data_IF_262851281035
#
_entry.id   IF_262851281035
#
_cell.length_a   1.000
_cell.length_b   1.000
_cell.length_c   1.000
_cell.angle_alpha   90.00
_cell.angle_beta   90.00
_cell.angle_gamma   90.00
#
_symmetry.space_group_name_H-M   'P 1'
#
loop_
_entity.id
_entity.type
_entity.pdbx_description
1 polymer ?
#
# COMPACT_ATOMS: atom_id res chain seq x y z
N UNK A 1 -7.75 -4.06 13.96
CA UNK A 1 -6.50 -2.86 13.91
C UNK A 1 -5.44 -3.12 14.62
N UNK A 2 -4.41 -2.66 13.92
CA UNK A 2 -3.02 -3.04 13.90
C UNK A 2 -2.20 -2.31 13.98
N UNK A 3 -2.33 -0.83 13.38
CA UNK A 3 -1.62 0.12 13.52
C UNK A 3 -2.48 1.74 13.96
N UNK A 4 -2.32 2.03 15.67
CA UNK A 4 -2.77 2.59 15.99
C UNK A 4 -2.71 4.09 15.54
N UNK A 5 -1.24 4.69 15.03
CA UNK A 5 -1.25 5.73 14.23
C UNK A 5 -1.38 5.94 12.88
N UNK A 6 -2.17 6.57 12.10
CA UNK A 6 -1.74 6.95 10.59
C UNK A 6 -0.94 6.95 10.15
N UNK A 7 0.04 6.63 8.63
CA UNK A 7 0.56 6.65 7.72
C UNK A 7 1.36 7.80 7.80
N UNK A 8 2.61 7.92 8.10
CA UNK A 8 3.36 9.62 7.96
C UNK A 8 3.00 9.53 6.64
N UNK A 9 2.41 9.57 5.35
CA UNK A 9 2.20 9.85 4.16
C UNK A 9 1.05 9.79 3.95
N UNK A 10 0.16 9.35 5.12
CA UNK A 10 -1.78 9.24 5.05
C UNK A 10 -1.62 10.78 4.17
N UNK A 11 -2.87 10.53 2.94
CA UNK A 11 -3.50 11.59 2.61
C UNK A 11 -2.65 12.56 1.47
N UNK A 12 -1.34 12.07 1.00
CA UNK A 12 -0.14 12.07 0.30
C UNK A 12 0.04 11.41 -0.76
N UNK A 13 0.21 12.26 -2.29
CA UNK A 13 0.67 11.29 -3.73
C UNK A 13 2.39 11.12 -2.87
N UNK A 14 2.56 9.56 -3.66
CA UNK A 14 3.39 8.88 -3.02
C UNK A 14 4.20 8.60 -4.67
N UNK A 15 5.37 8.20 -4.72
CA UNK A 15 6.27 7.63 -5.73
C UNK A 15 6.66 6.20 -5.24
N UNK A 16 6.16 5.12 -6.11
CA UNK A 16 6.45 3.42 -5.89
C UNK A 16 6.72 3.08 -7.21
N UNK A 17 7.94 2.27 -6.44
CA UNK A 17 8.28 1.35 -7.19
C UNK A 17 7.87 -0.18 -7.55
N UNK A 18 7.34 -0.35 -8.72
CA UNK A 18 6.68 -1.75 -8.79
C UNK A 18 7.39 -2.45 -10.13
N UNK A 19 7.70 -3.72 -9.93
CA UNK A 19 8.71 -4.64 -10.95
C UNK A 19 9.51 -3.40 -11.68
N UNK A 20 10.00 -2.31 -11.11
CA UNK A 20 11.25 -1.50 -12.44
C UNK A 20 10.48 -0.57 -12.54
N UNK A 21 9.13 -0.11 -12.74
CA UNK A 21 8.05 0.93 -13.11
C UNK A 21 8.04 1.53 -11.73
N UNK A 22 8.18 2.86 -11.90
CA UNK A 22 7.89 3.89 -11.24
C UNK A 22 6.37 4.66 -11.20
N UNK A 23 5.54 4.77 -10.45
CA UNK A 23 4.12 5.24 -10.13
C UNK A 23 3.90 6.06 -9.66
N UNK A 24 3.07 6.98 -9.68
CA UNK A 24 2.46 7.79 -8.36
C UNK A 24 1.28 7.14 -8.03
N UNK A 25 1.00 6.91 -6.56
CA UNK A 25 -0.37 6.64 -6.06
C UNK A 25 -0.46 7.99 -5.10
N UNK A 26 -1.72 8.11 -4.83
CA UNK A 26 -2.48 8.27 -3.27
C UNK A 26 -2.41 7.27 -2.20
N UNK A 27 -1.75 7.40 -1.57
CA UNK A 27 -2.18 6.73 -0.31
C UNK A 27 -2.80 7.21 0.57
N UNK A 28 -3.67 5.97 0.79
CA UNK A 28 -5.32 6.60 2.21
C UNK A 28 -4.19 6.05 3.40
N UNK A 29 -3.99 5.12 3.49
CA UNK A 29 -3.50 5.29 5.15
C UNK A 29 -3.05 3.83 4.87
N UNK A 30 -2.63 2.93 6.35
CA UNK A 30 -2.53 1.40 6.28
C UNK A 30 -3.35 0.90 6.19
N UNK A 31 -3.36 -0.13 5.55
CA UNK A 31 -4.39 -1.00 5.00
C UNK A 31 -5.59 -1.49 6.37
N UNK A 32 -4.88 -1.89 7.07
CA UNK A 32 -5.76 -2.11 8.65
C UNK A 32 -6.35 -1.05 9.47
N UNK A 33 -6.13 0.31 8.83
CA UNK A 33 -7.12 1.27 9.36
C UNK A 33 -7.94 1.75 8.05
N UNK A 34 -7.70 1.33 7.20
CA UNK A 34 -8.98 1.10 6.21
C UNK A 34 -9.79 -0.01 6.05
N UNK A 35 -9.48 -0.83 6.03
CA UNK A 35 -10.39 -2.14 6.21
C UNK A 35 -10.45 -2.50 7.20
N UNK A 36 -9.70 -2.34 8.68
CA UNK A 36 -10.15 -2.51 9.65
C UNK A 36 -9.63 -4.31 10.34
N UNK A 37 -9.25 -4.87 9.07
CA UNK A 37 -8.48 -6.29 9.60
C UNK A 37 -6.94 -6.47 8.61
N UNK A 38 -6.17 -7.04 8.88
CA UNK A 38 -4.60 -7.65 8.03
C UNK A 38 -5.23 -8.40 6.85
N UNK A 39 -4.35 -7.54 5.87
CA UNK A 39 -4.67 -8.30 4.29
C UNK A 39 -4.90 -9.46 3.97
N UNK A 40 -4.36 -10.22 5.13
CA UNK A 40 -4.29 -11.34 5.33
C UNK A 40 -5.32 -12.47 5.36
N UNK A 41 -7.03 -11.58 6.05
CA UNK A 41 -7.74 -11.85 6.31
C UNK A 41 -8.95 -10.98 5.12
N UNK A 42 -8.40 -10.38 3.86
CA UNK A 42 -9.04 -9.73 3.35
C UNK A 42 -9.64 -10.90 2.20
N UNK A 43 -10.67 -11.92 2.47
CA UNK A 43 -10.89 -12.80 1.59
C UNK A 43 -12.00 -12.19 0.25
N UNK A 44 -11.70 -12.61 -1.04
CA UNK A 44 -12.46 -12.00 -2.01
C UNK A 44 -12.24 -10.69 -2.34
N UNK A 45 -11.17 -10.08 -1.68
CA UNK A 45 -10.52 -8.89 -2.21
C UNK A 45 -9.28 -9.23 -3.31
N UNK A 46 -9.95 -8.30 -4.45
CA UNK A 46 -8.96 -8.70 -5.68
C UNK A 46 -7.64 -7.51 -5.41
N UNK A 47 -7.62 -6.67 -5.05
CA UNK A 47 -6.03 -5.98 -4.30
C UNK A 47 -5.22 -6.91 -3.37
N UNK A 48 -6.23 -7.31 -2.25
CA UNK A 48 -5.22 -8.32 -1.40
C UNK A 48 -4.56 -9.57 -2.58
N UNK A 49 -5.48 -9.77 -3.25
CA UNK A 49 -5.06 -11.24 -3.81
C UNK A 49 -4.07 -10.99 -4.64
N UNK A 50 -4.24 -9.99 -5.73
CA UNK A 50 -2.66 -9.37 -6.46
C UNK A 50 -1.54 -8.68 -5.63
N UNK A 51 -2.03 -8.79 -4.86
CA UNK A 51 -0.51 -8.14 -3.57
C UNK A 51 -0.14 -9.16 -3.03
N UNK A 52 -0.98 -10.16 -2.75
CA UNK A 52 -0.10 -11.74 -2.08
C UNK A 52 -0.06 -12.31 -3.31
N UNK A 53 0.47 -12.63 -4.75
CA UNK A 53 0.87 -13.07 -5.20
C UNK A 53 2.12 -12.02 -5.80
N UNK A 54 2.09 -10.93 -5.78
CA UNK A 54 3.00 -9.95 -6.50
C UNK A 54 3.94 -10.08 -4.71
N UNK A 55 4.05 -9.90 -4.12
CA UNK A 55 4.84 -10.03 -2.82
C UNK A 55 5.44 -11.69 -2.42
N UNK A 56 4.44 -12.49 -2.66
CA UNK A 56 5.19 -13.44 -3.04
C UNK A 56 6.83 -13.83 -3.83
N UNK A 57 6.36 -13.55 -5.53
CA UNK A 57 7.26 -13.36 -6.23
C UNK A 57 8.37 -12.57 -5.90
N UNK A 58 7.92 -11.24 -5.60
CA UNK A 58 8.97 -10.39 -5.11
C UNK A 58 9.53 -10.83 -3.71
N UNK A 59 9.68 -11.72 -2.97
CA UNK A 59 10.07 -12.21 -1.31
C UNK A 59 9.83 -10.54 -0.86
N UNK A 60 8.57 -10.12 -0.52
CA UNK A 60 8.12 -8.93 0.37
C UNK A 60 8.61 -9.91 1.75
N UNK A 61 8.19 -9.09 2.87
CA UNK A 61 7.84 -9.45 4.43
C UNK A 61 6.40 -9.96 4.34
N UNK A 62 5.97 -10.90 4.95
CA UNK A 62 4.77 -11.14 5.15
C UNK A 62 4.45 -10.82 6.56
N UNK A 63 3.69 -9.22 6.35
CA UNK A 63 3.71 -8.47 8.04
C UNK A 63 2.40 -7.65 7.44
N UNK A 64 2.25 -6.76 8.22
CA UNK A 64 0.91 -5.81 7.78
C UNK A 64 1.41 -4.77 7.77
N UNK A 65 2.63 -4.30 7.44
CA UNK A 65 3.20 -2.92 7.14
C UNK A 65 2.82 -3.09 5.35
N UNK A 66 1.59 -2.87 5.58
CA UNK A 66 0.99 -2.47 3.98
C UNK A 66 0.18 -1.59 3.84
N UNK A 67 0.31 -0.70 3.06
CA UNK A 67 -0.71 0.59 3.07
C UNK A 67 -1.96 0.88 1.84
N UNK A 68 -2.85 0.95 1.44
CA UNK A 68 -3.90 1.11 0.81
C UNK A 68 -3.49 2.36 -0.11
N UNK A 69 -3.12 2.23 -1.22
CA UNK A 69 -2.71 3.31 -1.92
C UNK A 69 -3.43 2.83 -3.56
N UNK A 70 -4.26 4.20 -4.02
CA UNK A 70 -4.13 4.13 -5.58
C UNK A 70 -3.73 4.79 -6.61
N UNK A 71 -4.37 4.56 -7.54
CA UNK A 71 -3.79 5.06 -8.83
C UNK A 71 -5.65 5.40 -9.75
N UNK A 72 -5.75 6.33 -9.63
CA UNK A 72 -6.97 6.87 -10.64
C UNK A 72 -8.00 6.27 -9.71
N UNK A 73 -9.07 5.42 -10.22
CA UNK A 73 -9.89 4.70 -9.34
C UNK A 73 -9.61 3.26 -8.82
N UNK A 74 -8.65 2.60 -9.26
CA UNK A 74 -7.74 1.12 -8.40
C UNK A 74 -6.98 1.19 -7.29
N UNK A 75 -7.52 0.43 -6.17
CA UNK A 75 -6.74 0.58 -4.89
C UNK A 75 -5.74 -0.78 -5.15
N UNK A 76 -4.73 -0.37 -4.84
CA UNK A 76 -3.65 -1.40 -4.37
C UNK A 76 -3.12 -1.29 -3.39
N UNK A 77 -2.37 -2.50 -2.73
CA UNK A 77 -2.23 -2.91 -1.56
C UNK A 77 -0.03 -3.03 -2.10
N UNK A 78 0.64 -2.14 -1.26
CA UNK A 78 1.84 -1.96 -1.25
C UNK A 78 2.48 -1.95 0.21
N UNK A 79 3.46 -2.34 0.18
CA UNK A 79 4.16 -3.00 1.35
C UNK A 79 5.00 -1.45 1.61
N UNK A 80 5.07 -1.33 2.48
CA UNK A 80 6.17 0.09 3.24
C UNK A 80 7.35 0.27 2.35
N UNK A 81 8.36 -0.58 2.44
CA UNK A 81 9.27 -0.81 1.66
C UNK A 81 9.47 -0.48 0.30
N UNK A 82 8.67 -0.41 -0.40
CA UNK A 82 8.32 0.11 -1.47
C UNK A 82 7.77 1.43 -2.02
N UNK A 83 7.88 2.21 -0.84
CA UNK A 83 7.51 3.78 -0.83
C UNK A 83 9.12 3.90 -1.46
N UNK A 84 9.17 4.87 -2.68
CA UNK A 84 10.57 5.32 -3.03
C UNK A 84 10.25 6.93 -2.36
N UNK A 85 9.59 7.52 -2.02
CA UNK A 85 9.59 9.39 -2.10
C UNK A 85 8.09 9.95 -2.22
N UNK A 86 7.86 10.96 -1.23
CA UNK A 86 6.55 11.76 -1.47
C UNK A 86 6.77 12.97 -2.15
N UNK A 87 5.69 12.52 -3.25
CA UNK A 87 5.71 13.59 -4.14
C UNK A 87 4.47 15.18 -3.86
N UNK A 88 5.02 15.38 -3.07
CA UNK A 88 4.14 16.40 -2.41
C UNK A 88 4.70 17.13 -1.06
N UNK A 89 5.82 18.15 -1.56
CA UNK A 89 6.33 18.93 -0.28
C UNK A 89 5.55 20.11 -1.48
N UNK A 90 5.51 21.28 -0.60
CA UNK A 90 4.92 22.52 -1.46
C UNK A 90 5.83 23.24 -2.47
N UNK A 91 5.89 23.36 -3.79
CA UNK A 91 6.01 24.19 -4.82
C UNK A 91 5.78 25.28 -4.87
#
# INVERSE_FOLDING_TARGET
MIHTEPHPLAGQTVEIKIEGETLEYRLEDWWDRVHGSSWMFADGNPAALKYAMRAGFAGLPVDDEVVYAKVDIFGHLIHASEIVSATGGPR
#
